data_IF_415368921791
#
_entry.id   IF_415368921791
#
_cell.length_a   1.000
_cell.length_b   1.000
_cell.length_c   1.000
_cell.angle_alpha   90.00
_cell.angle_beta   90.00
_cell.angle_gamma   90.00
#
_symmetry.space_group_name_H-M   'P 1'
#
loop_
_entity.id
_entity.type
_entity.pdbx_description
1 polymer ?
#
# COMPACT_ATOMS: atom_id res chain seq x y z
N UNK A 1 -14.14 9.32 -39.61
CA UNK A 1 -13.77 7.88 -39.00
C UNK A 1 -12.60 8.19 -38.26
N UNK A 2 -12.74 8.13 -36.92
CA UNK A 2 -11.17 8.27 -36.30
C UNK A 2 -10.85 6.49 -36.31
N UNK A 3 -9.56 6.24 -36.32
CA UNK A 3 -8.77 5.47 -36.19
C UNK A 3 -8.75 5.15 -34.79
N UNK A 4 -9.21 3.58 -34.01
CA UNK A 4 -8.91 3.34 -33.10
C UNK A 4 -7.55 2.73 -32.83
N UNK A 5 -6.80 3.59 -32.83
CA UNK A 5 -5.15 3.07 -32.45
C UNK A 5 -5.16 1.94 -31.13
N UNK A 6 -4.62 1.13 -31.38
CA UNK A 6 -4.51 -0.02 -30.58
C UNK A 6 -3.56 0.48 -29.43
N UNK A 7 -3.75 0.79 -27.86
CA UNK A 7 -2.43 1.17 -27.51
C UNK A 7 -1.31 -0.17 -27.17
N UNK A 8 0.12 0.38 -27.63
CA UNK A 8 0.71 -0.13 -28.40
C UNK A 8 1.49 -0.70 -26.98
N UNK A 9 1.38 -2.04 -26.59
CA UNK A 9 1.96 -2.77 -25.89
C UNK A 9 3.24 -1.93 -25.40
N UNK A 10 3.35 -1.93 -23.94
CA UNK A 10 4.97 -1.45 -23.06
C UNK A 10 5.66 -2.74 -23.43
N UNK A 11 6.97 -1.89 -23.89
CA UNK A 11 8.19 -3.20 -23.63
C UNK A 11 8.56 -3.33 -22.20
N UNK A 12 9.25 -4.51 -22.14
CA UNK A 12 9.42 -4.84 -20.83
C UNK A 12 10.07 -3.76 -20.44
N UNK A 13 11.04 -3.08 -21.03
CA UNK A 13 12.28 -1.76 -20.12
C UNK A 13 10.72 -0.86 -19.91
N UNK A 14 10.08 -0.55 -20.35
CA UNK A 14 9.24 0.23 -19.90
C UNK A 14 8.46 0.37 -19.39
N UNK A 15 7.68 -0.90 -18.72
CA UNK A 15 7.27 -1.69 -17.84
C UNK A 15 7.95 -1.57 -16.61
N UNK A 16 9.24 -1.18 -16.85
CA UNK A 16 10.33 -1.72 -15.37
C UNK A 16 10.55 -0.08 -15.28
N UNK A 17 10.59 0.64 -16.44
CA UNK A 17 10.57 2.44 -15.63
C UNK A 17 9.57 2.63 -15.05
N UNK A 18 8.34 2.19 -15.74
CA UNK A 18 7.10 3.01 -15.13
C UNK A 18 7.04 2.35 -13.67
N UNK A 19 6.87 0.84 -13.45
CA UNK A 19 7.32 0.49 -12.16
C UNK A 19 8.07 1.18 -10.76
N UNK A 20 9.59 1.38 -11.53
CA UNK A 20 10.68 2.39 -10.82
C UNK A 20 9.98 3.60 -10.31
N UNK A 21 9.29 4.11 -11.29
CA UNK A 21 8.88 5.39 -10.82
C UNK A 21 8.03 5.71 -9.89
N UNK A 22 6.72 4.80 -10.45
CA UNK A 22 5.92 4.86 -9.46
C UNK A 22 6.32 4.23 -7.85
N UNK A 23 6.87 3.04 -7.74
CA UNK A 23 7.57 2.68 -6.58
C UNK A 23 8.35 3.08 -5.83
N UNK A 24 9.20 4.11 -6.52
CA UNK A 24 10.65 4.63 -5.95
C UNK A 24 10.92 5.21 -4.28
N UNK A 25 11.82 5.29 -3.83
CA UNK A 25 11.48 5.89 -2.52
C UNK A 25 13.09 6.07 -1.72
N UNK A 26 13.68 5.39 -0.88
CA UNK A 26 14.83 5.72 -0.07
C UNK A 26 15.80 4.86 -0.98
N UNK A 27 16.64 5.49 -1.81
CA UNK A 27 17.89 4.85 -3.35
C UNK A 27 18.91 3.94 -2.16
N UNK A 28 19.31 4.54 -0.76
CA UNK A 28 20.55 3.74 -0.37
C UNK A 28 20.47 2.88 0.85
N UNK A 29 18.99 1.89 0.57
CA UNK A 29 18.39 1.21 1.65
C UNK A 29 17.68 0.27 0.76
N UNK A 30 16.91 -1.30 1.25
CA UNK A 30 15.78 -1.63 0.91
C UNK A 30 15.79 -2.66 1.76
N UNK A 31 14.49 -3.37 1.35
CA UNK A 31 13.71 -4.30 2.75
C UNK A 31 14.11 -5.69 1.61
N UNK A 32 14.83 -6.81 2.41
CA UNK A 32 14.87 -8.22 1.80
C UNK A 32 14.31 -8.69 2.66
N UNK A 33 13.29 -9.91 2.14
CA UNK A 33 12.36 -11.22 2.78
C UNK A 33 13.17 -12.62 2.56
N UNK A 34 14.10 -13.17 3.18
CA UNK A 34 14.00 -14.36 2.92
C UNK A 34 12.90 -15.35 3.78
N UNK A 35 12.23 -16.44 1.91
CA UNK A 35 11.15 -17.63 3.22
C UNK A 35 12.31 -18.39 3.09
N UNK A 36 11.88 -18.99 4.71
CA UNK A 36 12.65 -20.03 5.11
C UNK A 36 12.32 -21.56 4.43
N UNK A 37 13.36 -21.96 4.13
CA UNK A 37 12.85 -23.91 3.27
C UNK A 37 12.04 -24.62 4.18
N UNK A 38 11.35 -25.80 3.90
CA UNK A 38 9.99 -25.57 4.98
C UNK A 38 10.79 -27.21 5.52
N UNK A 39 10.97 -26.98 6.92
CA UNK A 39 10.91 -28.55 7.14
C UNK A 39 9.73 -29.20 7.74
N UNK A 40 9.78 -30.64 6.72
CA UNK A 40 8.74 -31.53 6.19
C UNK A 40 7.08 -31.48 7.11
N UNK A 41 6.93 -30.86 8.27
CA UNK A 41 5.69 -31.11 9.58
C UNK A 41 5.22 -30.15 9.40
N UNK A 42 4.35 -29.38 8.10
CA UNK A 42 3.53 -28.27 7.88
C UNK A 42 3.40 -27.38 8.68
N UNK A 43 4.47 -26.72 9.90
CA UNK A 43 4.39 -25.69 10.24
C UNK A 43 5.07 -24.17 9.64
N UNK A 44 4.08 -23.35 9.37
CA UNK A 44 4.59 -21.70 8.61
C UNK A 44 5.93 -21.70 9.17
N UNK A 45 6.59 -21.69 7.98
CA UNK A 45 8.31 -20.77 7.70
C UNK A 45 7.89 -19.67 8.07
N UNK A 46 8.62 -19.05 8.84
CA UNK A 46 9.15 -18.22 9.53
C UNK A 46 9.63 -17.55 8.62
N UNK A 47 9.55 -16.83 7.63
CA UNK A 47 10.39 -15.50 6.90
C UNK A 47 11.55 -14.75 7.63
N UNK A 48 12.36 -14.56 7.58
CA UNK A 48 13.32 -13.24 7.87
C UNK A 48 13.51 -11.56 7.07
N UNK A 49 13.04 -10.83 7.82
CA UNK A 49 12.78 -9.65 6.98
C UNK A 49 14.14 -8.71 7.50
N UNK A 50 14.02 -7.96 6.72
CA UNK A 50 15.64 -7.11 7.30
C UNK A 50 15.99 -6.31 6.58
N UNK A 51 16.11 -4.95 6.69
CA UNK A 51 17.11 -3.83 5.83
C UNK A 51 18.36 -4.01 5.42
N UNK A 52 18.39 -4.15 4.19
CA UNK A 52 20.24 -3.94 3.38
C UNK A 52 20.56 -3.03 3.06
N UNK A 53 21.62 -2.21 3.59
CA UNK A 53 22.18 -0.96 3.29
C UNK A 53 23.02 -1.00 2.12
N UNK A 54 22.06 -0.83 1.22
CA UNK A 54 23.01 -1.10 -0.42
C UNK A 54 21.74 -0.40 -1.34
N UNK A 55 22.50 0.30 -2.24
CA UNK A 55 22.04 0.82 -3.45
C UNK A 55 20.92 0.24 -4.19
N UNK A 56 20.16 0.60 -3.87
CA UNK A 56 18.94 -0.23 -5.27
C UNK A 56 19.24 0.13 -6.68
N UNK A 57 19.64 -1.01 -6.96
CA UNK A 57 19.75 -1.20 -8.64
C UNK A 57 18.66 -1.41 -9.45
N UNK A 58 18.79 -1.33 -10.86
CA UNK A 58 17.95 -1.60 -12.05
C UNK A 58 17.50 -3.07 -11.69
N UNK A 59 18.97 -3.88 -11.47
CA UNK A 59 18.71 -5.25 -11.32
C UNK A 59 17.74 -5.81 -10.54
N UNK A 60 17.62 -5.27 -9.31
CA UNK A 60 16.93 -5.63 -7.64
C UNK A 60 15.46 -5.31 -8.48
N UNK A 61 14.88 -4.21 -9.44
CA UNK A 61 13.83 -4.09 -9.84
C UNK A 61 13.48 -5.50 -10.74
N UNK A 62 14.51 -5.65 -11.60
CA UNK A 62 13.89 -6.52 -12.11
C UNK A 62 13.52 -8.26 -11.73
N UNK A 63 14.61 -8.04 -11.01
CA UNK A 63 14.50 -9.29 -9.80
C UNK A 63 13.66 -9.77 -9.86
N UNK A 64 12.61 -8.67 -9.07
CA UNK A 64 11.13 -8.82 -8.53
C UNK A 64 10.25 -8.80 -9.55
N UNK A 65 10.21 -8.12 -10.81
CA UNK A 65 9.24 -8.30 -11.92
C UNK A 65 9.56 -9.84 -11.98
N UNK A 66 11.19 -10.18 -12.13
CA UNK A 66 10.90 -11.70 -12.98
C UNK A 66 11.09 -13.08 -11.39
N UNK A 67 10.25 -12.78 -10.73
CA UNK A 67 10.23 -13.35 -9.42
C UNK A 67 11.45 -14.29 -8.76
N UNK A 68 12.66 -13.77 -9.29
CA UNK A 68 13.99 -14.28 -8.36
C UNK A 68 14.16 -13.99 -7.17
N UNK A 69 14.04 -12.74 -6.65
CA UNK A 69 14.18 -11.94 -5.37
C UNK A 69 12.82 -10.44 -5.24
N UNK A 70 12.51 -10.83 -4.40
CA UNK A 70 11.40 -9.79 -3.62
C UNK A 70 12.12 -8.56 -3.44
N UNK A 71 11.80 -7.81 -3.76
CA UNK A 71 12.07 -6.05 -3.12
C UNK A 71 11.25 -5.67 -2.14
N UNK A 72 11.31 -4.77 -1.15
CA UNK A 72 10.78 -4.21 -0.28
C UNK A 72 11.53 -2.51 -0.49
N UNK A 73 10.93 -1.74 -0.61
CA UNK A 73 11.15 -0.38 -0.73
C UNK A 73 10.42 0.58 0.56
N UNK A 74 11.71 1.25 1.05
CA UNK A 74 11.15 2.42 1.85
C UNK A 74 11.01 3.39 1.12
N UNK A 75 9.49 3.92 1.52
CA UNK A 75 8.53 4.55 0.63
C UNK A 75 9.28 5.95 1.23
N UNK A 76 9.59 6.95 2.16
CA UNK A 76 10.71 7.89 2.40
C UNK A 76 11.88 8.29 2.57
N UNK A 77 12.44 9.25 1.19
CA UNK A 77 13.47 9.47 0.63
C UNK A 77 14.46 10.14 1.72
N UNK A 78 15.51 10.63 1.25
CA UNK A 78 16.73 11.67 2.06
C UNK A 78 15.72 12.47 2.49
N UNK A 79 15.21 13.06 1.72
CA UNK A 79 14.47 14.55 1.68
C UNK A 79 13.20 14.62 2.55
N UNK A 80 13.31 13.57 3.35
CA UNK A 80 11.86 13.09 4.19
C UNK A 80 10.50 13.45 3.45
N UNK A 81 10.28 12.96 1.79
CA UNK A 81 9.94 12.96 1.23
C UNK A 81 9.18 11.61 0.33
N UNK A 82 7.73 11.30 0.40
CA UNK A 82 7.47 10.06 -0.47
C UNK A 82 6.23 10.61 -2.28
N UNK A 83 6.32 9.76 -2.64
CA UNK A 83 5.40 9.48 -3.96
C UNK A 83 4.34 8.56 -3.44
N UNK A 84 4.39 7.92 -2.96
CA UNK A 84 3.26 6.87 -2.51
C UNK A 84 3.16 6.48 -0.99
N UNK A 85 1.96 6.23 -0.54
CA UNK A 85 2.31 5.81 0.98
C UNK A 85 0.87 4.31 1.20
N UNK A 86 1.09 3.57 2.19
CA UNK A 86 0.05 2.54 2.03
C UNK A 86 -0.08 1.95 3.68
N UNK A 87 -1.94 2.04 3.59
CA UNK A 87 -2.65 1.57 4.62
C UNK A 87 -2.08 -0.40 4.68
N UNK A 88 -1.37 -0.72 5.54
CA UNK A 88 -1.45 -2.31 5.55
C UNK A 88 -2.23 -3.10 5.93
N UNK A 89 -2.93 -3.82 6.05
CA UNK A 89 -4.32 -4.64 6.37
C UNK A 89 -3.51 -6.00 6.37
N UNK A 90 -3.62 -6.02 7.75
CA UNK A 90 -3.57 -7.69 7.70
C UNK A 90 -4.75 -8.58 8.04
N UNK A 91 -4.61 -9.81 7.75
CA UNK A 91 -5.77 -10.74 7.82
C UNK A 91 -5.15 -11.60 7.60
N UNK A 92 -5.83 -12.62 8.52
CA UNK A 92 -5.30 -14.68 8.03
C UNK A 92 -6.46 -14.93 7.79
N UNK A 93 -7.91 -14.76 7.89
CA UNK A 93 -8.41 -15.10 7.36
C UNK A 93 -9.88 -14.49 6.41
N UNK A 94 -9.85 -14.90 5.54
CA UNK A 94 -10.78 -14.60 4.38
C UNK A 94 -11.28 -13.26 4.68
N UNK A 95 -10.20 -12.62 3.70
CA UNK A 95 -10.11 -11.05 3.33
C UNK A 95 -11.21 -10.57 2.72
N UNK A 96 -12.47 -9.80 2.70
CA UNK A 96 -13.14 -9.63 1.60
C UNK A 96 -13.28 -7.94 0.95
N UNK A 97 -11.96 -8.22 -0.31
CA UNK A 97 -11.42 -6.83 -1.11
C UNK A 97 -12.55 -6.24 -1.48
N UNK A 98 -13.24 -6.97 -2.39
CA UNK A 98 -14.97 -6.30 -2.92
C UNK A 98 -15.38 -5.44 -2.18
N UNK A 99 -15.61 -6.13 -0.79
CA UNK A 99 -16.09 -4.71 0.18
C UNK A 99 -15.26 -3.53 0.72
N UNK A 100 -14.07 -3.75 0.87
CA UNK A 100 -13.50 -2.92 0.98
C UNK A 100 -12.94 -1.41 -0.29
N UNK A 101 -13.06 -2.38 -1.38
CA UNK A 101 -12.94 -1.53 -2.91
C UNK A 101 -14.22 -0.90 -2.92
N UNK A 102 -15.39 -1.41 -2.68
CA UNK A 102 -16.85 -0.82 -2.62
C UNK A 102 -16.96 0.27 -1.92
N UNK A 103 -16.72 0.32 -0.22
CA UNK A 103 -16.06 1.70 0.99
C UNK A 103 -15.26 2.55 -0.01
N UNK A 104 -14.23 2.36 -0.43
CA UNK A 104 -13.25 3.22 -1.28
C UNK A 104 -13.86 4.00 -1.89
N UNK A 105 -14.76 3.72 -3.21
CA UNK A 105 -15.62 3.61 -4.29
C UNK A 105 -16.49 4.87 -3.57
N UNK A 106 -17.39 4.50 -2.50
CA UNK A 106 -18.52 5.35 -2.14
C UNK A 106 -18.19 6.43 -1.28
N UNK A 107 -16.97 6.62 -0.72
CA UNK A 107 -16.13 7.49 -0.42
C UNK A 107 -15.92 8.86 -1.08
N UNK A 108 -15.56 8.07 -2.59
CA UNK A 108 -14.80 8.61 -3.12
C UNK A 108 -13.29 9.23 -2.85
N UNK A 109 -12.28 8.04 -2.66
CA UNK A 109 -11.07 8.28 -2.18
C UNK A 109 -10.31 7.23 -3.25
N UNK A 110 -9.08 8.39 -3.62
CA UNK A 110 -8.18 7.75 -4.62
C UNK A 110 -7.17 6.45 -4.49
N UNK A 111 -7.54 5.51 -3.91
CA UNK A 111 -6.69 4.72 -3.38
C UNK A 111 -7.28 3.20 -4.14
N UNK A 112 -5.85 2.76 -4.94
CA UNK A 112 -5.63 1.37 -5.29
C UNK A 112 -5.62 0.19 -4.44
N UNK A 113 -6.22 -0.68 -4.08
CA UNK A 113 -5.94 -1.91 -3.59
C UNK A 113 -5.54 -2.86 -4.16
N UNK A 114 -4.69 -3.70 -3.51
CA UNK A 114 -3.96 -5.07 -3.62
C UNK A 114 -4.04 -5.88 -2.37
N UNK A 115 -3.95 -7.21 -3.13
CA UNK A 115 -3.65 -7.64 -2.60
C UNK A 115 -2.44 -8.00 -1.46
N UNK A 116 -2.35 -8.50 -0.50
CA UNK A 116 -1.07 -8.93 0.72
C UNK A 116 -0.44 -10.20 0.02
N UNK A 117 0.76 -10.23 0.64
CA UNK A 117 1.04 -12.16 1.07
C UNK A 117 0.23 -12.76 1.44
N UNK A 118 -0.16 -12.06 2.15
CA UNK A 118 -0.51 -13.10 3.70
C UNK A 118 -2.54 -12.85 3.08
N UNK A 119 -2.56 -12.45 2.26
CA UNK A 119 -4.10 -12.36 1.77
C UNK A 119 -4.89 -11.79 1.89
N UNK A 120 -4.29 -10.67 2.95
CA UNK A 120 -4.82 -9.37 3.32
C UNK A 120 -4.76 -8.11 2.28
N UNK A 121 -4.86 -6.87 3.20
CA UNK A 121 -4.93 -6.00 1.56
C UNK A 121 -3.53 -4.76 1.84
N UNK A 122 -2.98 -4.41 0.92
CA UNK A 122 -2.28 -3.34 0.85
C UNK A 122 -3.08 -2.09 -0.08
N UNK A 123 -3.48 -1.05 0.77
CA UNK A 123 -4.15 -0.11 -0.01
C UNK A 123 -3.43 0.87 0.21
N UNK A 124 -3.40 1.65 -1.31
CA UNK A 124 -2.11 2.59 -1.58
C UNK A 124 -2.54 3.59 -1.90
N UNK A 125 -2.30 4.93 -1.61
CA UNK A 125 -2.31 6.11 -2.20
C UNK A 125 -1.22 6.64 -2.72
N UNK A 126 -0.86 7.20 -4.05
CA UNK A 126 -0.38 8.09 -5.49
C UNK A 126 -0.56 9.25 -4.99
N UNK A 127 1.25 9.52 -5.29
CA UNK A 127 1.29 10.90 -5.65
C UNK A 127 2.05 11.30 -7.22
N UNK A 128 1.60 12.23 -8.04
CA UNK A 128 2.61 12.69 -9.06
C UNK A 128 4.10 13.10 -8.54
N UNK A 129 4.32 14.01 -7.80
CA UNK A 129 5.12 13.98 -7.20
C UNK A 129 5.59 13.93 -5.53
N UNK A 130 7.03 14.13 -5.68
CA UNK A 130 7.38 13.78 -4.04
C UNK A 130 7.00 14.98 -2.91
N UNK A 131 5.87 14.37 -2.32
CA UNK A 131 5.57 15.41 -0.88
C UNK A 131 5.77 14.59 0.44
N UNK A 132 5.74 15.53 1.33
CA UNK A 132 6.34 15.30 2.79
C UNK A 132 5.51 13.66 3.49
N UNK A 133 6.40 13.34 3.85
CA UNK A 133 6.26 12.35 4.65
C UNK A 133 5.42 12.31 5.70
N UNK A 134 5.28 13.19 5.86
CA UNK A 134 4.29 13.50 7.13
C UNK A 134 2.92 14.30 7.18
N UNK A 135 3.10 14.54 5.85
CA UNK A 135 1.74 14.81 5.48
C UNK A 135 1.02 13.48 4.92
N UNK A 136 1.49 13.09 3.77
CA UNK A 136 0.89 11.39 3.29
C UNK A 136 0.66 10.55 4.38
N UNK A 137 1.42 10.29 5.97
CA UNK A 137 1.09 9.59 6.90
C UNK A 137 0.03 10.22 7.75
N UNK A 138 -0.46 11.88 8.00
CA UNK A 138 -1.79 12.32 8.09
C UNK A 138 -3.09 12.03 7.68
N UNK A 139 -2.75 11.92 6.11
CA UNK A 139 -4.00 11.73 5.30
C UNK A 139 -4.06 10.22 5.33
N UNK A 140 -3.30 9.11 4.99
CA UNK A 140 -3.25 7.73 5.32
C UNK A 140 -4.68 7.58 6.86
N UNK A 141 -3.60 8.03 7.63
CA UNK A 141 -4.23 7.85 9.27
C UNK A 141 -6.18 8.47 9.32
N UNK A 142 -6.17 9.46 8.61
CA UNK A 142 -7.78 10.06 8.33
C UNK A 142 -8.35 8.96 7.74
N UNK A 143 -7.77 8.66 6.34
CA UNK A 143 -8.34 7.28 5.57
C UNK A 143 -8.11 6.22 6.73
N UNK A 144 -7.62 5.66 6.63
CA UNK A 144 -7.74 4.11 7.73
C UNK A 144 -8.71 4.00 8.93
N UNK A 145 -8.99 5.43 9.28
CA UNK A 145 -9.68 5.57 10.88
C UNK A 145 -11.19 5.54 9.88
N UNK A 146 -11.39 5.67 8.84
CA UNK A 146 -12.75 6.25 7.79
C UNK A 146 -12.80 5.16 7.65
N UNK A 147 -12.10 4.01 6.41
CA UNK A 147 -12.60 3.45 6.78
C UNK A 147 -12.68 1.51 7.20
N UNK A 148 -12.51 2.27 8.46
CA UNK A 148 -12.29 1.16 9.76
C UNK A 148 -11.53 0.49 10.31
N UNK A 149 -10.12 0.25 9.70
CA UNK A 149 -9.12 0.08 9.99
C UNK A 149 -7.94 0.61 10.81
N UNK A 150 -8.48 1.34 11.56
CA UNK A 150 -7.92 2.10 12.85
C UNK A 150 -6.08 1.71 13.15
N UNK A 151 -6.26 0.64 13.77
CA UNK A 151 -5.43 -0.59 14.09
C UNK A 151 -4.59 -0.95 12.93
N UNK A 152 -4.55 -0.58 12.06
CA UNK A 152 -3.31 -0.79 11.11
C UNK A 152 -2.59 0.01 10.48
N UNK A 153 -1.06 -0.95 10.02
CA UNK A 153 0.37 -0.12 9.85
C UNK A 153 -0.22 0.79 8.63
N UNK A 154 0.59 2.15 8.65
CA UNK A 154 0.80 3.57 7.88
C UNK A 154 2.44 3.21 7.56
N UNK A 155 2.25 2.95 6.16
CA UNK A 155 3.50 3.28 5.11
C UNK A 155 3.76 4.71 4.61
N UNK A 156 5.16 5.49 4.79
CA UNK A 156 5.97 5.39 5.73
C UNK A 156 5.45 5.81 7.13
N UNK A 157 6.27 4.93 7.75
CA UNK A 157 5.89 4.31 9.41
C UNK A 157 6.73 6.28 9.66
N UNK A 158 7.76 6.50 9.63
CA UNK A 158 8.50 7.94 9.40
C UNK A 158 8.07 9.24 9.08
N UNK A 159 7.82 10.14 9.66
CA UNK A 159 7.49 10.82 9.26
C UNK A 159 8.64 12.05 9.00
N UNK A 160 9.88 11.55 9.22
CA UNK A 160 11.51 12.29 9.13
C UNK A 160 12.35 11.28 9.10
N UNK A 161 13.19 11.09 8.72
CA UNK A 161 14.30 10.08 8.95
C UNK A 161 15.29 11.20 9.74
N UNK A 162 15.88 10.73 11.23
CA UNK A 162 16.45 11.35 12.33
C UNK A 162 18.03 11.17 11.75
N UNK A 163 18.50 11.15 10.81
CA UNK A 163 20.02 10.92 10.72
C UNK A 163 19.74 9.90 9.43
N UNK A 164 21.41 10.36 8.66
CA UNK A 164 22.17 9.49 7.34
C UNK A 164 21.89 8.42 7.67
N UNK A 165 21.79 7.74 8.94
CA UNK A 165 22.09 6.11 9.10
C UNK A 165 20.27 5.63 9.62
N UNK A 166 19.63 6.59 8.99
CA UNK A 166 18.14 6.02 9.63
C UNK A 166 17.80 5.74 8.22
N UNK A 167 17.23 4.39 8.24
CA UNK A 167 16.54 4.19 6.72
C UNK A 167 14.65 4.04 7.24
N UNK A 168 13.97 4.13 8.18
CA UNK A 168 12.97 3.34 7.82
C UNK A 168 12.72 2.21 7.86
N UNK A 169 11.25 2.19 8.03
CA UNK A 169 10.56 1.00 7.24
C UNK A 169 10.19 0.28 6.19
N UNK A 170 10.62 -0.42 5.19
CA UNK A 170 9.75 -0.71 4.26
C UNK A 170 8.52 -1.99 3.95
N UNK A 171 7.90 -1.54 3.28
CA UNK A 171 6.83 -2.69 2.41
C UNK A 171 7.35 -3.27 1.29
N UNK A 172 7.09 -4.61 1.06
CA UNK A 172 7.35 -5.56 -0.01
C UNK A 172 6.46 -5.15 -0.50
N UNK A 173 6.77 -4.89 -1.96
CA UNK A 173 6.32 -4.38 -3.41
C UNK A 173 5.46 -5.37 -3.81
N UNK A 174 4.17 -5.34 -4.55
CA UNK A 174 3.32 -5.95 -5.23
C UNK A 174 4.01 -6.03 -6.54
N UNK A 175 3.30 -7.30 -7.63
CA UNK A 175 3.76 -8.12 -8.70
C UNK A 175 4.92 -8.80 -8.78
N UNK A 176 5.34 -9.08 -7.78
CA UNK A 176 6.49 -10.17 -7.39
C UNK A 176 6.01 -10.98 -8.40
N UNK A 177 6.92 -11.43 -9.53
CA UNK A 177 6.85 -12.51 -10.60
C UNK A 177 5.88 -11.91 -11.38
N UNK A 178 5.62 -11.00 -12.22
CA UNK A 178 4.91 -10.03 -12.84
C UNK A 178 3.64 -10.17 -12.84
N UNK A 179 3.29 -10.31 -13.97
CA UNK A 179 1.35 -11.07 -13.85
C UNK A 179 1.04 -12.49 -13.31
N UNK A 180 1.68 -12.83 -12.82
CA UNK A 180 1.70 -14.63 -12.42
C UNK A 180 1.84 -14.16 -11.17
N UNK A 181 1.57 -12.82 -10.24
CA UNK A 181 2.00 -12.57 -8.71
C UNK A 181 0.76 -13.26 -8.14
N UNK A 182 0.73 -13.78 -7.06
CA UNK A 182 -0.39 -12.96 -5.73
C UNK A 182 -0.90 -11.99 -5.34
N UNK A 183 0.12 -10.81 -5.70
CA UNK A 183 0.27 -9.67 -5.35
C UNK A 183 -0.25 -8.51 -6.15
N UNK A 184 -1.41 -8.58 -6.76
CA UNK A 184 -1.82 -7.99 -7.59
C UNK A 184 -2.78 -6.70 -7.14
N UNK A 185 -2.94 -5.75 -8.07
CA UNK A 185 -3.80 -4.82 -7.78
C UNK A 185 -5.21 -5.05 -8.43
N UNK A 186 -6.10 -4.44 -7.65
CA UNK A 186 -7.53 -4.94 -8.05
C UNK A 186 -8.12 -3.25 -9.09
N UNK A 187 -9.20 -3.86 -9.72
CA UNK A 187 -10.19 -2.76 -10.55
C UNK A 187 -11.09 -2.26 -9.77
N UNK A 188 -11.52 -1.04 -10.14
CA UNK A 188 -12.90 -0.85 -9.08
C UNK A 188 -14.08 -1.73 -9.24
N UNK A 189 -14.18 -2.63 -10.01
CA UNK A 189 -15.28 -4.06 -9.94
C UNK A 189 -14.73 -5.08 -8.88
N UNK A 190 -13.31 -5.07 -8.13
CA UNK A 190 -12.96 -6.01 -7.19
C UNK A 190 -12.02 -7.03 -8.30
N UNK A 191 -11.88 -6.86 -9.50
CA UNK A 191 -11.09 -7.88 -10.00
C UNK A 191 -9.43 -7.81 -10.13
N UNK A 192 -9.48 -8.59 -10.02
CA UNK A 192 -7.33 -8.64 -10.10
C UNK A 192 -7.13 -8.31 -11.98
N UNK A 193 -6.07 -7.66 -11.90
CA UNK A 193 -5.53 -6.73 -12.79
C UNK A 193 -4.09 -6.80 -12.97
N UNK A 194 -3.34 -7.12 -14.51
CA UNK A 194 -1.99 -7.39 -15.01
C UNK A 194 -1.31 -6.48 -14.59
N UNK A 195 0.08 -5.85 -14.77
CA UNK A 195 0.64 -4.69 -14.67
C UNK A 195 0.70 -3.74 -15.38
N UNK A 196 0.35 -3.68 -17.02
CA UNK A 196 -0.25 -3.24 -17.62
C UNK A 196 -1.36 -1.75 -17.11
N UNK A 197 -2.95 -3.06 -17.04
CA UNK A 197 -4.05 -2.33 -16.51
C UNK A 197 -3.64 -1.59 -15.18
N UNK A 198 -2.82 -2.28 -14.50
CA UNK A 198 -2.59 -1.52 -13.01
C UNK A 198 -1.80 0.26 -13.31
N UNK A 199 -0.62 0.30 -14.27
CA UNK A 199 -0.46 1.59 -14.63
C UNK A 199 -1.45 2.35 -15.35
N UNK A 200 -2.68 1.88 -16.61
CA UNK A 200 -3.79 3.04 -16.53
C UNK A 200 -4.50 3.16 -15.17
N UNK A 201 -4.59 2.19 -14.33
CA UNK A 201 -5.40 2.66 -13.08
C UNK A 201 -4.47 3.75 -12.04
N UNK A 202 -3.10 3.67 -11.73
CA UNK A 202 -2.24 4.54 -11.52
C UNK A 202 -2.80 5.88 -11.82
N UNK A 203 -2.58 6.25 -13.39
CA UNK A 203 -2.50 7.46 -14.28
C UNK A 203 -3.60 8.17 -13.70
N UNK A 204 -5.00 7.49 -13.49
CA UNK A 204 -6.05 7.69 -13.08
C UNK A 204 -6.78 8.35 -12.07
N UNK A 205 -5.59 7.91 -10.56
CA UNK A 205 -5.91 7.46 -9.41
C UNK A 205 -4.77 8.48 -8.28
N UNK A 206 -3.77 8.65 -8.99
CA UNK A 206 -2.88 9.79 -8.49
C UNK A 206 -3.36 11.16 -7.79
N UNK A 207 -2.79 11.69 -7.10
CA UNK A 207 -2.65 12.87 -6.82
C UNK A 207 -1.92 14.01 -6.84
N UNK A 208 -2.23 15.39 -6.98
CA UNK A 208 -0.83 16.10 -7.10
C UNK A 208 -0.83 16.41 -5.22
N UNK A 209 0.34 17.13 -4.84
CA UNK A 209 0.51 17.44 -4.00
C UNK A 209 -0.62 18.74 -3.34
N UNK A 210 -1.46 19.65 -4.08
CA UNK A 210 -1.74 20.53 -3.74
C UNK A 210 -3.82 19.59 -3.65
N UNK A 211 -3.44 18.83 -4.41
CA UNK A 211 -4.90 17.49 -4.21
C UNK A 211 -4.80 16.41 -2.89
N UNK A 212 -3.81 16.16 -3.12
CA UNK A 212 -3.42 15.43 -1.51
C UNK A 212 -3.37 16.47 -0.12
N UNK A 213 -3.25 17.97 -0.25
CA UNK A 213 -3.35 18.55 0.75
C UNK A 213 -4.97 19.07 1.27
N UNK A 214 -5.28 19.10 0.02
CA UNK A 214 -6.84 19.13 0.29
C UNK A 214 -7.92 18.37 -0.27
N UNK A 215 -7.13 17.39 -0.10
CA UNK A 215 -7.89 15.66 0.36
C UNK A 215 -9.03 15.99 1.64
N UNK A 216 -10.08 16.33 1.15
CA UNK A 216 -11.41 16.10 2.06
C UNK A 216 -11.91 14.98 2.19
N UNK A 217 -11.24 14.07 3.47
CA UNK A 217 -12.16 12.35 3.86
C UNK A 217 -13.47 13.21 4.53
N UNK A 218 -14.73 12.59 4.13
CA UNK A 218 -15.67 12.54 4.59
C UNK A 218 -16.14 11.60 5.11
N UNK A 219 -16.40 11.56 6.68
CA UNK A 219 -16.86 10.81 7.77
C UNK A 219 -18.01 10.44 7.28
N UNK A 220 -18.32 9.48 7.54
CA UNK A 220 -19.69 8.70 7.34
C UNK A 220 -20.90 9.47 8.22
N UNK A 221 -21.75 9.55 8.72
CA UNK A 221 -22.75 10.53 9.03
C UNK A 221 -23.16 9.33 10.01
N UNK A 222 -23.25 9.25 11.46
CA UNK A 222 -23.08 8.41 12.43
C UNK A 222 -24.50 9.28 13.37
N UNK A 223 -25.10 8.45 14.01
CA UNK A 223 -25.81 9.05 15.03
C UNK A 223 -24.82 9.86 15.86
N UNK A 224 -23.65 9.33 16.23
CA UNK A 224 -22.65 9.97 17.51
C UNK A 224 -21.76 10.39 16.60
N UNK A 225 -21.79 11.65 15.79
CA UNK A 225 -20.83 12.25 14.80
C UNK A 225 -20.29 13.68 16.29
N UNK A 226 -20.76 13.56 17.51
CA UNK A 226 -20.27 14.32 18.08
C UNK A 226 -19.59 13.51 19.49
N UNK A 227 -19.16 12.40 19.27
CA UNK A 227 -18.26 11.35 19.34
C UNK A 227 -17.15 11.51 19.65
N UNK A 228 -16.18 10.79 20.38
CA UNK A 228 -14.71 10.81 20.14
C UNK A 228 -15.23 9.73 19.05
N UNK A 229 -13.51 9.97 17.76
CA UNK A 229 -13.51 8.88 16.70
C UNK A 229 -13.45 7.68 17.17
N UNK A 230 -13.12 7.07 18.17
CA UNK A 230 -13.13 5.39 18.64
C UNK A 230 -14.55 5.16 19.09
N UNK A 231 -15.11 5.90 19.54
CA UNK A 231 -16.81 5.12 19.78
C UNK A 231 -17.32 4.97 18.30
N UNK A 232 -17.62 6.09 17.81
CA UNK A 232 -18.34 5.72 16.31
C UNK A 232 -17.19 4.24 15.32
N UNK A 233 -15.79 4.59 16.07
CA UNK A 233 -15.35 3.40 15.25
C UNK A 233 -15.90 1.94 15.77
N UNK A 234 -15.92 1.85 17.19
CA UNK A 234 -16.37 0.57 17.71
C UNK A 234 -17.99 0.67 17.35
N UNK A 235 -18.71 1.47 17.47
CA UNK A 235 -20.34 1.20 17.21
C UNK A 235 -20.14 0.53 15.58
N UNK A 236 -19.42 0.96 14.61
CA UNK A 236 -19.63 0.89 13.11
C UNK A 236 -18.68 -0.96 13.25
N UNK A 237 -18.06 -1.22 13.66
CA UNK A 237 -17.72 -2.36 13.59
C UNK A 237 -17.85 -3.89 14.58
N UNK A 238 -18.81 -3.45 15.53
CA UNK A 238 -19.44 -4.19 16.25
C UNK A 238 -18.71 -4.76 17.08
N UNK A 239 -18.10 -4.32 17.92
CA UNK A 239 -16.79 -5.25 18.62
C UNK A 239 -17.08 -6.17 19.48
N UNK A 240 -17.09 -7.30 18.80
CA UNK A 240 -17.65 -8.45 19.53
C UNK A 240 -17.22 -8.45 20.90
N UNK A 241 -17.80 -9.82 21.84
CA UNK A 241 -17.53 -9.96 23.10
C UNK A 241 -15.93 -9.59 24.13
N UNK A 242 -15.42 -10.07 23.18
CA UNK A 242 -13.75 -10.06 23.77
C UNK A 242 -12.86 -8.70 23.44
N UNK A 243 -13.60 -7.97 22.80
CA UNK A 243 -12.97 -6.98 22.36
C UNK A 243 -13.43 -5.46 22.78
N UNK A 244 -14.19 -5.44 24.12
CA UNK A 244 -15.09 -4.50 24.61
C UNK A 244 -14.28 -3.57 25.57
N UNK A 245 -13.17 -4.65 26.48
CA UNK A 245 -12.66 -3.97 27.35
C UNK A 245 -10.84 -3.36 26.75
N UNK A 246 -10.66 -4.13 25.62
CA UNK A 246 -9.61 -3.31 25.01
C UNK A 246 -9.74 -1.86 24.31
N UNK A 247 -10.71 -1.87 23.97
CA UNK A 247 -11.34 -0.28 23.09
C UNK A 247 -11.75 0.48 24.28
N UNK A 248 -11.88 0.55 25.28
CA UNK A 248 -12.26 1.49 26.64
C UNK A 248 -10.92 1.83 26.73
N UNK A 249 -9.65 1.59 26.47
CA UNK A 249 -8.58 1.73 27.38
C UNK A 249 -7.13 2.21 26.38
N UNK A 250 -7.46 2.67 25.54
CA UNK A 250 -6.63 2.73 23.99
C UNK A 250 -7.41 3.93 23.38
#
# INVERSE_FOLDING_TARGET
MREWRCPLKLTAMEKLRKFIDIFEGLNRAHGVTIVGESNGNGSKIKGKSFVKREIITQQHWLDHLEGKASLGVIPINDDNKCKWGCIDIDSYAGFDHKKLINKIKNLKLPLIVFRSKSGGAHVFLFTSDYVSAALMQDKLNEIRSVLGYGGSEVFPKQRELKSKDDTGNFLNLPYFNGDETTRYAFNNDGEAINLEDFFALHTSNYLDADMLKNLKIKRPETPYSDGPPCIELMIQNRVGEGGRNNALFH
#
